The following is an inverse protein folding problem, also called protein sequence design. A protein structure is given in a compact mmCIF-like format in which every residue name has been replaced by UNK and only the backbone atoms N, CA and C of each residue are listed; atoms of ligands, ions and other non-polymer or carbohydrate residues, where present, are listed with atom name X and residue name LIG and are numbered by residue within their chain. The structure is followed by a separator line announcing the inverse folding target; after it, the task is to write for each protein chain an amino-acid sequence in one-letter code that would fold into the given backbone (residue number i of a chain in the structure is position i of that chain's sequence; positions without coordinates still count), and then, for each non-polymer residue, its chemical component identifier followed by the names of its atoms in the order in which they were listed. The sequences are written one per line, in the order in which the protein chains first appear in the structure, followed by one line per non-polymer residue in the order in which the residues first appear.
data_IF_944356952645
#
_entry.id   IF_944356952645
#
_cell.length_a   1.000
_cell.length_b   1.000
_cell.length_c   1.000
_cell.angle_alpha   90.00
_cell.angle_beta   90.00
_cell.angle_gamma   90.00
#
_symmetry.space_group_name_H-M   'P 1'
#
loop_
_entity.id
_entity.type
_entity.pdbx_description
1 polymer ?
#
# COMPACT_ATOMS: atom_id res chain seq x y z
N UNK A 1 -12.99 8.00 -6.21
CA UNK A 1 -11.68 8.26 -6.58
C UNK A 1 -10.63 7.87 -7.01
N UNK A 2 -10.12 8.81 -7.88
CA UNK A 2 -8.84 7.67 -8.40
C UNK A 2 -8.14 7.24 -7.52
N UNK A 3 -7.19 5.81 -7.79
CA UNK A 3 -6.12 5.69 -7.18
C UNK A 3 -4.65 6.41 -7.29
N UNK A 4 -4.48 7.00 -5.55
CA UNK A 4 -3.13 7.41 -5.73
C UNK A 4 -2.02 6.71 -6.23
N UNK A 5 -0.95 7.48 -7.11
CA UNK A 5 0.06 7.40 -7.76
C UNK A 5 1.25 7.12 -6.29
N UNK A 6 2.16 6.61 -6.20
CA UNK A 6 3.43 6.69 -5.21
C UNK A 6 3.73 7.92 -4.53
N UNK A 7 3.58 8.93 -5.79
CA UNK A 7 4.63 10.40 -5.50
C UNK A 7 3.09 11.06 -4.76
N UNK A 8 1.68 10.30 -4.97
CA UNK A 8 0.33 11.16 -4.42
C UNK A 8 0.26 10.69 -3.09
N UNK A 9 0.41 9.42 -2.56
CA UNK A 9 0.91 8.54 -1.25
C UNK A 9 1.88 9.31 -0.57
N UNK A 10 3.00 9.26 -0.86
CA UNK A 10 4.35 10.26 -0.47
C UNK A 10 3.90 11.81 0.10
N UNK A 11 3.28 12.42 -0.81
CA UNK A 11 2.53 14.25 -0.43
C UNK A 11 1.47 13.76 0.40
N UNK A 12 0.72 13.10 0.31
CA UNK A 12 -0.16 12.79 1.27
C UNK A 12 -0.05 12.62 3.00
N UNK A 13 1.16 11.67 2.92
CA UNK A 13 1.80 12.25 4.87
C UNK A 13 2.44 12.56 4.71
N UNK A 14 3.05 14.30 3.86
CA UNK A 14 3.41 15.27 4.38
C UNK A 14 2.43 16.66 5.00
N UNK A 15 0.96 16.27 4.34
CA UNK A 15 -0.17 17.05 4.79
C UNK A 15 -0.63 16.18 6.28
N UNK A 16 -0.27 15.38 6.61
CA UNK A 16 -0.56 14.52 7.82
C UNK A 16 0.31 15.42 9.11
N UNK A 17 -0.79 15.21 9.83
CA UNK A 17 -0.17 16.04 11.42
C UNK A 17 0.58 15.28 12.19
N UNK A 18 1.26 14.66 12.18
CA UNK A 18 1.86 12.86 12.95
C UNK A 18 2.30 13.98 14.07
N UNK A 19 2.46 12.93 15.47
CA UNK A 19 3.31 13.24 16.55
C UNK A 19 4.17 12.11 16.59
N UNK A 20 5.16 12.24 16.29
CA UNK A 20 6.11 10.71 16.07
C UNK A 20 7.70 11.16 17.17
N UNK A 21 7.37 9.86 17.64
CA UNK A 21 9.19 10.41 18.90
C UNK A 21 9.83 9.16 18.42
N UNK A 22 11.30 9.27 18.39
CA UNK A 22 11.98 8.17 18.39
C UNK A 22 13.01 8.70 18.68
N UNK A 23 14.01 7.80 19.27
CA UNK A 23 14.99 8.22 20.28
C UNK A 23 14.66 9.18 21.46
N UNK A 24 14.02 9.42 21.76
CA UNK A 24 13.52 10.39 22.81
C UNK A 24 13.53 11.30 22.32
N UNK A 25 13.47 11.84 20.93
CA UNK A 25 13.13 13.71 20.15
C UNK A 25 12.09 12.96 19.43
N UNK A 26 11.20 14.48 19.27
CA UNK A 26 9.83 14.43 18.13
C UNK A 26 10.66 14.62 16.69
N UNK A 27 10.42 14.00 16.04
CA UNK A 27 10.88 13.93 14.88
C UNK A 27 9.74 14.98 13.69
N UNK A 28 10.49 16.14 13.50
CA UNK A 28 9.71 17.19 12.51
C UNK A 28 9.17 16.74 11.23
N UNK A 29 9.82 15.70 10.61
CA UNK A 29 9.18 15.28 9.09
C UNK A 29 9.43 14.22 9.11
N UNK A 30 8.85 13.09 9.25
CA UNK A 30 8.52 11.53 9.46
C UNK A 30 8.91 11.04 7.75
N UNK A 31 8.31 11.71 6.64
CA UNK A 31 8.47 11.24 5.76
C UNK A 31 10.25 11.29 4.86
N UNK A 32 10.83 12.74 5.44
CA UNK A 32 12.24 12.90 5.08
C UNK A 32 12.67 11.92 5.96
N UNK A 33 12.98 11.46 7.08
CA UNK A 33 13.73 11.44 8.29
C UNK A 33 13.98 9.57 7.81
N UNK A 34 15.64 9.85 7.90
CA UNK A 34 16.26 8.37 7.46
C UNK A 34 15.70 7.25 7.85
N UNK A 35 15.54 6.99 9.15
CA UNK A 35 15.57 6.00 9.47
C UNK A 35 13.77 5.23 9.11
N UNK A 36 12.97 6.13 8.89
CA UNK A 36 11.72 5.67 8.46
C UNK A 36 11.42 5.74 7.41
N UNK A 37 12.21 6.69 6.37
CA UNK A 37 11.43 6.68 4.84
C UNK A 37 11.47 5.06 4.48
N UNK A 38 12.32 4.18 4.38
CA UNK A 38 12.99 2.84 3.91
C UNK A 38 11.41 1.96 3.76
N UNK A 39 10.45 2.59 5.24
CA UNK A 39 9.68 1.76 5.47
C UNK A 39 8.30 2.66 4.73
N UNK A 40 8.46 3.36 4.40
CA UNK A 40 7.70 4.47 3.64
C UNK A 40 7.42 3.81 2.08
N UNK A 41 8.57 4.11 1.52
CA UNK A 41 8.78 3.40 0.37
C UNK A 41 8.44 2.03 -0.22
N UNK A 42 8.50 0.76 0.89
CA UNK A 42 7.87 0.29 0.87
C UNK A 42 6.01 -0.03 0.22
N UNK A 43 5.73 0.99 1.25
CA UNK A 43 4.37 1.00 1.21
C UNK A 43 3.72 1.54 -0.22
N UNK A 44 5.11 2.22 -0.03
CA UNK A 44 4.84 3.17 -1.87
C UNK A 44 4.81 2.29 -3.14
N UNK A 45 5.07 1.37 -3.15
CA UNK A 45 5.77 0.09 -4.26
C UNK A 45 4.03 -0.21 -4.37
N UNK A 46 2.90 -0.77 -3.02
CA UNK A 46 1.88 -1.03 -3.23
C UNK A 46 0.76 -0.37 -4.53
N UNK A 47 1.55 1.16 -4.26
CA UNK A 47 0.23 2.35 -5.13
C UNK A 47 1.10 2.39 -6.08
N UNK A 48 2.55 2.17 -6.49
CA UNK A 48 3.36 1.97 -7.67
C UNK A 48 3.07 0.87 -8.73
N UNK A 49 2.63 -0.20 -8.23
CA UNK A 49 2.56 -1.85 -8.70
C UNK A 49 1.06 -1.99 -9.37
N UNK A 50 0.31 -0.69 -8.22
CA UNK A 50 -1.10 -0.54 -9.19
C UNK A 50 -1.18 0.32 -10.45
N UNK A 51 0.12 1.03 -10.48
CA UNK A 51 -0.43 1.84 -11.50
C UNK A 51 0.22 1.10 -12.89
N UNK A 52 1.42 0.08 -13.08
CA UNK A 52 2.03 -0.87 -13.89
C UNK A 52 1.16 -1.66 -14.79
N UNK A 53 1.01 -1.42 -15.85
CA UNK A 53 0.15 -1.96 -16.58
C UNK A 53 0.50 -3.57 -16.62
N UNK A 54 1.70 -3.79 -16.69
CA UNK A 54 2.06 -5.31 -16.68
C UNK A 54 1.19 -5.87 -15.25
N UNK A 55 1.41 -5.93 -14.15
CA UNK A 55 0.57 -6.14 -12.89
C UNK A 55 -0.97 -5.28 -12.38
N UNK A 56 -1.36 -4.97 -13.27
CA UNK A 56 -2.59 -3.88 -13.27
C UNK A 56 -4.00 -4.90 -12.48
N UNK A 57 -4.06 -6.30 -13.59
CA UNK A 57 -5.24 -7.29 -12.87
C UNK A 57 -4.87 -8.10 -11.62
N UNK A 58 -3.19 -7.80 -11.07
CA UNK A 58 -3.02 -8.54 -9.82
C UNK A 58 -3.41 -7.83 -8.78
N UNK A 59 -2.38 -6.38 -8.90
CA UNK A 59 -2.93 -4.95 -8.33
C UNK A 59 -3.84 -4.61 -7.56
N UNK A 60 -5.21 -4.09 -8.99
CA UNK A 60 -6.47 -3.98 -8.70
C UNK A 60 -7.45 -5.27 -8.56
N UNK A 61 -8.68 -4.58 -8.19
CA UNK A 61 -9.92 -5.23 -8.40
C UNK A 61 -10.99 -4.36 -8.68
N UNK A 62 -12.28 -5.16 -8.68
CA UNK A 62 -13.79 -4.02 -8.75
C UNK A 62 -14.27 -4.62 -7.95
N UNK A 63 -14.82 -3.65 -7.04
CA UNK A 63 -15.19 -3.56 -5.75
C UNK A 63 -16.75 -3.91 -5.88
N UNK A 64 -17.16 -4.79 -5.08
CA UNK A 64 -18.51 -5.30 -5.03
C UNK A 64 -19.61 -4.31 -4.53
N UNK A 65 -18.43 -2.99 -3.48
CA UNK A 65 -19.31 -2.19 -2.82
C UNK A 65 -19.37 -0.83 -3.36
N UNK A 66 -19.08 -0.37 -4.45
CA UNK A 66 -19.40 0.66 -5.25
C UNK A 66 -19.40 0.61 -6.88
N UNK A 67 -18.88 -1.10 -7.33
CA UNK A 67 -18.52 -1.19 -8.51
C UNK A 67 -17.04 -0.81 -9.35
N UNK A 68 -16.31 -0.08 -8.52
CA UNK A 68 -14.80 1.02 -9.24
C UNK A 68 -14.03 0.00 -9.10
N UNK A 69 -12.90 0.34 -9.62
CA UNK A 69 -11.79 0.26 -9.66
C UNK A 69 -11.33 0.51 -8.13
N UNK A 70 -10.35 -0.14 -7.57
CA UNK A 70 -9.66 -0.66 -5.69
C UNK A 70 -8.50 -0.80 -6.30
N UNK A 71 -7.45 -0.61 -5.10
CA UNK A 71 -6.39 -1.39 -5.30
C UNK A 71 -6.85 -2.95 -4.62
N UNK A 72 -6.33 -3.78 -4.43
CA UNK A 72 -6.11 -4.75 -4.45
C UNK A 72 -6.53 -5.22 -2.99
N UNK A 73 -5.48 -4.14 -2.15
CA UNK A 73 -5.49 -4.20 -0.59
C UNK A 73 -6.48 -3.58 -0.07
N UNK A 74 -7.50 -3.11 -0.40
CA UNK A 74 -8.83 -2.46 -0.69
C UNK A 74 -9.71 -3.25 -0.76
N UNK A 75 -9.64 -4.68 -1.11
CA UNK A 75 -11.09 -5.38 -1.68
C UNK A 75 -11.33 -6.39 -0.63
N UNK A 76 -13.05 -6.52 -0.62
CA UNK A 76 -13.00 -7.73 -0.23
C UNK A 76 -13.53 -8.82 -0.86
N UNK A 77 -12.52 -10.02 -0.05
CA UNK A 77 -12.67 -11.53 -0.94
C UNK A 77 -13.70 -11.53 -1.61
N UNK A 78 -14.41 -11.84 -2.76
CA UNK A 78 -15.66 -12.67 -2.99
C UNK A 78 -15.39 -14.05 -3.81
N UNK A 79 -14.32 -14.29 -3.60
CA UNK A 79 -13.82 -16.00 -4.57
C UNK A 79 -12.68 -16.28 -3.75
N UNK A 80 -12.67 -17.77 -3.86
CA UNK A 80 -11.20 -18.50 -3.43
C UNK A 80 -10.23 -17.94 -4.66
N UNK A 81 -10.57 -17.35 -5.75
CA UNK A 81 -9.31 -16.91 -6.83
C UNK A 81 -9.12 -15.66 -6.10
N UNK A 82 -9.93 -14.84 -5.68
CA UNK A 82 -9.46 -13.17 -4.92
C UNK A 82 -8.36 -13.72 -3.54
N UNK A 83 -8.20 -15.12 -3.30
CA UNK A 83 -7.49 -15.91 -1.80
C UNK A 83 -5.96 -15.65 -2.57
N UNK A 84 -5.92 -16.46 -4.00
CA UNK A 84 -4.68 -16.84 -4.74
C UNK A 84 -4.13 -15.51 -4.79
N UNK A 85 -5.10 -14.54 -5.48
CA UNK A 85 -4.41 -13.30 -6.12
C UNK A 85 -4.27 -12.49 -4.95
N UNK A 86 -4.62 -12.39 -3.83
CA UNK A 86 -3.69 -12.13 -2.60
C UNK A 86 -2.17 -12.55 -2.46
N UNK A 87 -2.33 -14.11 -2.24
CA UNK A 87 -1.01 -14.53 -2.29
C UNK A 87 0.27 -14.02 -3.05
N UNK A 88 -0.15 -14.27 -4.56
CA UNK A 88 0.43 -13.54 -6.22
C UNK A 88 0.91 -12.22 -5.84
N UNK A 89 -0.23 -11.32 -5.56
CA UNK A 89 0.38 -10.33 -5.20
C UNK A 89 1.22 -9.68 -3.94
N UNK A 90 1.08 -10.39 -2.85
CA UNK A 90 2.28 -10.81 -1.72
C UNK A 90 3.41 -11.26 -2.27
N UNK A 91 3.21 -11.94 -2.63
CA UNK A 91 4.93 -12.87 -3.53
C UNK A 91 5.43 -11.42 -4.12
N UNK A 92 4.45 -11.07 -4.93
CA UNK A 92 5.23 -10.05 -6.20
C UNK A 92 5.68 -9.02 -5.19
N UNK A 93 5.29 -8.44 -4.06
CA UNK A 93 5.68 -7.07 -3.33
C UNK A 93 6.87 -7.52 -2.98
N UNK A 94 6.89 -8.78 -2.40
CA UNK A 94 8.20 -9.53 -1.59
C UNK A 94 9.17 -9.10 -2.65
N UNK A 95 8.91 -9.61 -4.32
CA UNK A 95 10.17 -9.47 -4.66
C UNK A 95 11.28 -7.96 -5.10
N UNK A 96 10.21 -7.33 -4.96
CA UNK A 96 9.90 -5.87 -5.86
C UNK A 96 10.87 -5.29 -4.32
N UNK A 97 10.44 -5.10 -3.06
CA UNK A 97 10.70 -4.87 -1.95
C UNK A 97 11.94 -5.31 -0.99
N UNK A 98 12.09 -6.54 -1.34
CA UNK A 98 12.71 -7.33 -0.06
C UNK A 98 12.32 -6.89 1.26
N UNK A 99 11.26 -6.82 1.87
CA UNK A 99 10.71 -6.35 3.29
C UNK A 99 9.44 -6.29 3.40
N UNK A 100 8.89 -5.69 4.83
CA UNK A 100 7.45 -5.75 4.61
C UNK A 100 6.92 -4.60 4.41
N UNK A 101 6.08 -4.83 3.21
CA UNK A 101 5.01 -3.45 2.61
C UNK A 101 3.71 -2.89 3.22
N UNK A 102 4.13 -3.47 4.39
CA UNK A 102 2.82 -3.33 5.79
C UNK A 102 1.15 -3.14 5.65
N UNK A 103 0.44 -3.12 3.76
CA UNK A 103 -0.68 -2.70 3.78
C UNK A 103 -1.43 -4.47 4.14
N UNK A 104 -0.82 -5.13 4.08
CA UNK A 104 -1.43 -6.47 4.57
C UNK A 104 -2.47 -6.62 5.60
N UNK A 105 -1.96 -6.16 7.13
CA UNK A 105 -2.44 -6.02 8.08
C UNK A 105 -4.19 -4.93 7.58
N UNK A 106 -3.87 -4.83 7.01
CA UNK A 106 -5.53 -3.64 6.90
C UNK A 106 -5.94 -4.37 6.18
N UNK A 107 -6.13 -5.37 4.98
CA UNK A 107 -6.82 -6.11 3.90
C UNK A 107 -7.26 -6.66 4.84
N UNK A 108 -6.47 -7.44 5.79
CA UNK A 108 -6.54 -8.91 6.50
C UNK A 108 -7.65 -8.93 7.25
N UNK A 109 -8.01 -7.47 8.37
CA UNK A 109 -8.78 -6.90 9.11
C UNK A 109 -9.52 -6.85 8.57
N UNK A 110 -10.14 -6.20 7.70
CA UNK A 110 -11.10 -5.87 6.78
C UNK A 110 -12.03 -6.83 5.98
N UNK A 111 -11.43 -7.95 6.04
CA UNK A 111 -11.97 -9.24 5.71
C UNK A 111 -12.22 -10.12 6.52
#
# INVERSE_FOLDING_TARGET
MALMTGKQYEESLRKMKFKVYLMGEKVGNPVDHPIIRPSMNSVKMTYEMAHDPAHEDLMTAKSNLDGKKVNRFCHLHQSTEDLVKKVKMQRLLGQKTASCFQRCVGMDAMN
#
